data_IF_044103936950
#
_entry.id   IF_044103936950
#
_cell.length_a   1.000
_cell.length_b   1.000
_cell.length_c   1.000
_cell.angle_alpha   90.00
_cell.angle_beta   90.00
_cell.angle_gamma   90.00
#
_symmetry.space_group_name_H-M   'P 1'
#
loop_
_entity.id
_entity.type
_entity.pdbx_description
1 polymer ?
#
# COMPACT_ATOMS: atom_id res chain seq x y z
N UNK A 1 6.09 21.30 -3.66
CA UNK A 1 5.89 19.75 -3.80
C UNK A 1 6.24 19.15 -4.65
N UNK A 2 6.89 17.87 -3.90
CA UNK A 2 7.74 16.97 -5.05
C UNK A 2 6.89 15.42 -5.36
N UNK A 3 7.30 14.99 -6.36
CA UNK A 3 6.86 13.62 -6.34
C UNK A 3 6.70 13.04 -5.23
N UNK A 4 8.42 12.88 -4.96
CA UNK A 4 8.82 11.68 -3.25
C UNK A 4 7.54 12.26 -2.75
N UNK A 5 7.64 13.60 -2.68
CA UNK A 5 7.46 13.62 -0.91
C UNK A 5 5.44 13.10 -1.16
N UNK A 6 4.87 13.46 -2.24
CA UNK A 6 3.58 13.14 -2.65
C UNK A 6 3.64 11.60 -2.53
N UNK A 7 4.48 10.48 -2.91
CA UNK A 7 4.36 9.46 -2.80
C UNK A 7 4.56 9.17 -1.16
N UNK A 8 5.32 9.67 -0.26
CA UNK A 8 5.55 9.65 1.13
C UNK A 8 4.33 9.76 1.75
N UNK A 9 3.84 10.90 1.42
CA UNK A 9 2.34 11.58 2.04
C UNK A 9 1.59 10.34 1.25
N UNK A 10 1.08 10.17 0.65
CA UNK A 10 0.21 9.02 0.07
C UNK A 10 0.52 7.27 0.74
N UNK A 11 1.56 7.01 0.89
CA UNK A 11 1.91 5.81 1.45
C UNK A 11 1.43 6.15 3.34
N UNK A 12 1.94 7.45 3.89
CA UNK A 12 1.39 7.17 5.35
C UNK A 12 0.22 7.40 5.54
N UNK A 13 -0.62 8.17 4.35
CA UNK A 13 -2.02 8.01 4.37
C UNK A 13 -2.80 6.72 4.36
N UNK A 14 -2.43 5.99 3.86
CA UNK A 14 -2.69 4.72 3.34
C UNK A 14 -2.52 3.86 4.71
N UNK A 15 -1.17 3.64 5.81
CA UNK A 15 -0.79 3.38 6.76
C UNK A 15 -1.77 3.80 7.96
N UNK A 16 -2.38 5.28 8.18
CA UNK A 16 -3.36 6.04 8.82
C UNK A 16 -4.44 5.05 9.17
N UNK A 17 -5.13 5.14 7.97
CA UNK A 17 -6.51 4.62 7.41
C UNK A 17 -6.27 3.20 8.24
N UNK A 18 -5.63 2.51 8.13
CA UNK A 18 -5.57 1.14 8.20
C UNK A 18 -5.80 1.19 9.77
N UNK A 19 -5.19 1.58 10.78
CA UNK A 19 -5.83 1.89 12.54
C UNK A 19 -6.75 2.30 12.24
N UNK A 20 -7.89 2.83 11.70
CA UNK A 20 -9.55 2.47 11.97
C UNK A 20 -10.12 1.44 11.74
N UNK A 21 -9.51 -0.08 11.31
CA UNK A 21 -9.95 -1.18 10.85
C UNK A 21 -9.89 -2.26 12.15
N UNK A 22 -10.41 -3.35 12.34
CA UNK A 22 -10.34 -4.02 13.63
C UNK A 22 -8.92 -4.41 13.86
N UNK A 23 -8.48 -4.51 15.14
CA UNK A 23 -6.96 -5.27 14.78
C UNK A 23 -6.37 -6.69 14.19
N UNK A 24 -7.46 -7.46 14.04
CA UNK A 24 -7.40 -8.72 13.57
C UNK A 24 -7.07 -8.39 12.27
N UNK A 25 -7.30 -7.88 11.10
CA UNK A 25 -6.95 -7.20 9.95
C UNK A 25 -6.46 -6.49 9.43
N UNK A 26 -6.23 -5.72 10.44
CA UNK A 26 -4.84 -4.51 10.21
C UNK A 26 -3.70 -5.08 9.44
N UNK A 27 -2.88 -5.92 10.05
CA UNK A 27 -1.74 -6.68 9.61
C UNK A 27 -1.84 -7.10 8.16
N UNK A 28 -3.27 -7.67 7.51
CA UNK A 28 -3.67 -8.29 6.05
C UNK A 28 -3.28 -6.49 5.25
N UNK A 29 -3.78 -5.72 5.07
CA UNK A 29 -3.90 -4.12 4.96
C UNK A 29 -2.59 -3.88 4.62
N UNK A 30 -2.11 -3.86 6.20
CA UNK A 30 -0.31 -3.39 5.86
C UNK A 30 0.37 -4.55 4.75
N UNK A 31 0.38 -5.60 5.02
CA UNK A 31 1.31 -6.51 4.21
C UNK A 31 0.59 -6.12 2.86
N UNK A 32 -0.57 -6.07 2.68
CA UNK A 32 -1.03 -5.66 0.87
C UNK A 32 -0.21 -4.49 0.52
N UNK A 33 -0.53 -3.03 1.38
CA UNK A 33 0.30 -1.79 0.95
C UNK A 33 1.81 -2.14 1.28
N UNK A 34 2.56 -2.41 2.07
CA UNK A 34 4.37 -2.53 1.90
C UNK A 34 4.38 -3.09 0.96
N UNK A 35 3.65 -4.34 0.10
CA UNK A 35 4.27 -5.19 -0.84
C UNK A 35 3.85 -4.21 -2.34
N UNK A 36 3.10 -3.29 -2.26
CA UNK A 36 2.65 -2.71 -3.28
C UNK A 36 4.10 -1.62 -3.56
N UNK A 37 4.22 -1.10 -2.40
CA UNK A 37 5.25 0.21 -2.29
C UNK A 37 6.58 -0.71 -2.64
N UNK A 38 6.84 -2.11 -2.08
CA UNK A 38 8.36 -2.58 -1.87
C UNK A 38 8.38 -2.85 -3.74
N UNK A 39 7.51 -3.53 -4.57
CA UNK A 39 7.55 -4.11 -5.66
C UNK A 39 7.87 -2.64 -6.78
N UNK A 40 7.51 -1.57 -6.44
CA UNK A 40 7.47 -0.45 -7.33
C UNK A 40 8.59 0.45 -6.59
N UNK A 41 9.22 0.30 -5.67
CA UNK A 41 10.32 1.16 -5.26
C UNK A 41 11.43 1.27 -5.77
N UNK A 42 11.90 0.42 -7.20
CA UNK A 42 12.81 0.88 -7.89
C UNK A 42 12.35 1.15 -9.57
N UNK A 43 11.33 2.26 -9.77
CA UNK A 43 10.65 2.97 -10.60
C UNK A 43 11.76 3.75 -10.53
N UNK A 44 12.02 4.11 -11.85
CA UNK A 44 12.90 5.34 -12.08
C UNK A 44 11.90 6.75 -12.09
N UNK A 45 12.81 7.71 -11.42
CA UNK A 45 12.36 8.71 -11.34
C UNK A 45 11.64 9.69 -12.61
N UNK A 46 12.40 9.52 -13.59
CA UNK A 46 12.15 10.02 -14.38
C UNK A 46 10.78 9.36 -15.24
N UNK A 47 10.17 8.42 -14.81
CA UNK A 47 8.87 7.79 -15.29
C UNK A 47 7.53 8.30 -14.57
N UNK A 48 7.53 9.64 -14.65
CA UNK A 48 6.69 10.67 -13.65
C UNK A 48 5.56 9.83 -14.35
N UNK A 49 4.77 9.75 -15.16
CA UNK A 49 3.39 9.13 -15.76
C UNK A 49 3.03 7.73 -15.43
N UNK A 50 3.69 6.84 -14.69
CA UNK A 50 3.78 5.54 -14.26
C UNK A 50 4.03 5.91 -12.87
N UNK A 51 4.38 7.13 -12.53
CA UNK A 51 4.20 7.75 -11.00
C UNK A 51 3.00 7.83 -10.69
N UNK A 52 2.26 8.97 -11.49
CA UNK A 52 1.60 9.48 -11.09
C UNK A 52 -0.45 8.34 -11.65
N UNK A 53 0.27 7.32 -12.53
CA UNK A 53 -0.74 6.09 -12.35
C UNK A 53 -0.67 5.44 -11.49
N UNK A 54 0.04 5.44 -10.69
CA UNK A 54 0.25 4.48 -9.64
C UNK A 54 -0.40 5.23 -8.06
N UNK A 55 0.26 6.52 -8.35
CA UNK A 55 -0.48 7.13 -6.66
C UNK A 55 -2.40 7.71 -7.33
N UNK A 56 -2.82 7.78 -8.56
CA UNK A 56 -4.02 7.34 -8.97
C UNK A 56 -4.48 6.31 -8.12
N UNK A 57 -4.22 5.29 -8.64
CA UNK A 57 -4.46 3.90 -7.84
C UNK A 57 -4.44 3.73 -6.46
N UNK A 58 -3.01 4.02 -6.02
CA UNK A 58 -3.45 4.01 -4.50
C UNK A 58 -4.23 5.51 -3.97
N UNK A 59 -5.05 6.35 -4.05
CA UNK A 59 -5.54 7.25 -3.83
C UNK A 59 -7.06 6.61 -3.90
N UNK A 60 -7.36 5.64 -5.08
CA UNK A 60 -8.21 5.41 -5.32
C UNK A 60 -8.88 4.13 -3.83
N UNK A 61 -7.45 2.77 -3.92
CA UNK A 61 -7.42 2.14 -2.85
C UNK A 61 -7.38 2.58 -1.51
N UNK A 62 -7.25 3.95 -1.08
CA UNK A 62 -7.52 4.71 -0.38
C UNK A 62 -8.68 5.26 -0.04
N UNK A 63 -9.97 5.49 -0.55
CA UNK A 63 -11.18 5.77 -0.53
C UNK A 63 -12.02 4.45 -0.10
N UNK A 64 -11.39 3.13 -0.68
CA UNK A 64 -12.47 1.80 -0.77
C UNK A 64 -11.41 1.69 0.93
N UNK A 65 -10.07 1.52 1.39
CA UNK A 65 -9.69 1.25 3.12
C UNK A 65 -10.61 1.94 3.52
N UNK A 66 -10.66 3.81 3.42
CA UNK A 66 -11.20 4.54 4.36
C UNK A 66 -12.96 4.04 4.48
N UNK A 67 -13.34 3.45 3.67
CA UNK A 67 -15.11 3.23 3.69
C UNK A 67 -14.83 2.08 4.88
N UNK A 68 -16.40 2.38 5.85
CA UNK A 68 -16.50 1.40 7.35
C UNK A 68 -16.44 0.04 7.02
N UNK A 69 -17.86 0.18 5.94
CA UNK A 69 -17.94 -0.99 5.19
C UNK A 69 -16.86 -2.36 4.64
N UNK A 70 -15.86 -1.73 4.29
CA UNK A 70 -14.52 -2.58 4.38
C UNK A 70 -14.01 -2.93 5.42
N UNK A 71 -14.31 -4.42 5.62
CA UNK A 71 -13.18 -4.08 7.20
C UNK A 71 -12.29 -5.48 6.86
N UNK A 72 -12.22 -6.27 6.18
CA UNK A 72 -11.04 -7.11 5.89
C UNK A 72 -10.81 -7.31 3.97
N UNK A 73 -9.67 -8.15 4.00
CA UNK A 73 -9.24 -8.06 2.50
C UNK A 73 -8.67 -9.29 2.15
N UNK A 74 -8.91 -10.09 1.38
CA UNK A 74 -8.15 -11.10 0.57
C UNK A 74 -6.47 -10.62 0.35
N UNK A 75 -5.46 -11.19 1.23
CA UNK A 75 -4.07 -11.13 0.54
C UNK A 75 -3.73 -12.38 -0.29
N UNK A 76 -3.19 -11.77 -1.41
CA UNK A 76 -2.87 -12.91 -2.11
C UNK A 76 -1.73 -14.27 -1.81
N UNK A 77 -1.69 -15.18 -2.44
CA UNK A 77 -0.87 -16.16 -1.83
C UNK A 77 0.59 -15.52 -2.33
N UNK A 78 1.19 -15.04 -3.36
CA UNK A 78 1.97 -14.40 -3.48
C UNK A 78 2.43 -13.44 -2.40
N UNK A 79 1.76 -12.29 -2.27
CA UNK A 79 2.36 -11.26 -1.07
C UNK A 79 2.55 -12.00 0.09
N UNK A 80 1.95 -13.22 0.84
CA UNK A 80 2.91 -13.53 1.74
C UNK A 80 4.10 -14.51 1.95
N UNK A 81 3.92 -14.82 1.02
CA UNK A 81 5.08 -16.12 0.20
C UNK A 81 6.57 -14.35 0.30
N UNK A 82 5.64 -13.57 -0.18
CA UNK A 82 7.11 -12.47 -0.20
C UNK A 82 7.25 -12.05 1.02
N UNK A 83 6.52 -11.59 2.17
CA UNK A 83 6.88 -11.64 3.63
C UNK A 83 7.61 -12.70 4.41
N UNK A 84 6.96 -13.72 3.51
CA UNK A 84 7.58 -14.96 4.62
C UNK A 84 9.28 -15.25 3.94
N UNK A 85 9.54 -15.21 2.96
CA UNK A 85 11.19 -14.84 2.53
C UNK A 85 11.48 -14.31 3.17
N UNK A 86 10.95 -12.71 3.03
CA UNK A 86 11.72 -11.56 3.59
C UNK A 86 12.14 -11.61 5.28
N UNK A 87 11.00 -12.49 5.77
CA UNK A 87 11.42 -12.67 7.43
C UNK A 87 12.64 -13.94 8.16
N UNK A 88 13.01 -14.37 7.00
CA UNK A 88 14.17 -15.94 6.85
C UNK A 88 14.88 -15.69 6.61
N UNK A 89 15.34 -14.10 6.21
CA UNK A 89 17.06 -13.47 6.85
C UNK A 89 17.04 -12.46 7.71
#
# INVERSE_FOLDING_TARGET
MTIKNDVLALYRKLVRVVHSKPREFQQEFQKAIRYEFDINRNIPRTQINTIEHLMRQGEKKYEIIKDKSVFRINVPSHVEKYFEEKNKV
#
